data_IF_493620025858
#
_entry.id   IF_493620025858
#
_cell.length_a   1.000
_cell.length_b   1.000
_cell.length_c   1.000
_cell.angle_alpha   90.00
_cell.angle_beta   90.00
_cell.angle_gamma   90.00
#
_symmetry.space_group_name_H-M   'P 1'
#
loop_
_entity.id
_entity.type
_entity.pdbx_description
1 polymer ?
#
# COMPACT_ATOMS: atom_id res chain seq x y z
N UNK A 1 -3.45 10.02 -1.23
CA UNK A 1 -2.24 10.03 -0.86
C UNK A 1 -1.55 9.83 -1.79
N UNK A 2 -1.69 8.92 -2.69
CA UNK A 2 -0.71 8.68 -4.02
C UNK A 2 -0.31 10.08 -4.94
N UNK A 3 -1.22 11.60 -4.88
CA UNK A 3 -0.27 12.59 -5.29
C UNK A 3 0.45 12.91 -4.83
N UNK A 4 0.73 12.59 -3.30
CA UNK A 4 2.01 12.70 -2.74
C UNK A 4 3.15 12.11 -3.20
N UNK A 5 4.35 12.13 -2.60
CA UNK A 5 5.48 11.16 -2.15
C UNK A 5 5.07 9.80 -1.51
N UNK A 6 4.46 8.86 -2.20
CA UNK A 6 3.75 7.82 -1.53
C UNK A 6 4.34 6.20 -2.00
N UNK A 7 3.84 5.61 -1.05
CA UNK A 7 4.67 3.90 -0.58
C UNK A 7 3.40 3.31 -0.60
N UNK A 8 3.28 1.99 -1.26
CA UNK A 8 2.03 1.51 -1.15
C UNK A 8 2.08 -0.06 -1.21
N UNK A 9 1.10 -0.72 -0.55
CA UNK A 9 1.14 -2.21 -0.21
C UNK A 9 0.26 -3.07 -0.30
N UNK A 10 -0.25 -3.84 -1.45
CA UNK A 10 -1.29 -4.49 -2.01
C UNK A 10 -1.04 -5.87 -1.63
N UNK A 11 -2.03 -6.47 -1.04
CA UNK A 11 -2.04 -7.99 -0.72
C UNK A 11 -3.22 -8.57 -0.90
N UNK A 12 -3.37 -9.87 -1.43
CA UNK A 12 -4.72 -10.85 -1.37
C UNK A 12 -4.09 -12.52 -0.98
N UNK A 13 -5.12 -12.89 0.05
CA UNK A 13 -5.44 -13.78 0.80
C UNK A 13 -5.13 -14.94 -0.35
N UNK A 14 -4.78 -16.28 -0.55
CA UNK A 14 -4.98 -17.40 -0.92
C UNK A 14 -6.78 -17.76 -1.30
N UNK A 15 -6.84 -18.14 -2.31
CA UNK A 15 -8.44 -18.65 -2.39
C UNK A 15 -9.18 -17.25 -2.26
N UNK A 16 -9.51 -15.79 -2.19
CA UNK A 16 -10.30 -15.04 -2.39
C UNK A 16 -10.06 -14.22 -3.47
N UNK A 17 -11.18 -13.83 -3.69
CA UNK A 17 -11.05 -12.87 -4.84
C UNK A 17 -11.03 -11.53 -4.70
N UNK A 18 -11.40 -10.99 -3.27
CA UNK A 18 -10.78 -9.59 -2.63
C UNK A 18 -9.23 -9.50 -2.51
N UNK A 19 -9.05 -8.04 -2.27
CA UNK A 19 -7.64 -8.22 -2.06
C UNK A 19 -7.43 -6.73 -1.40
N UNK A 20 -6.58 -6.42 -0.86
CA UNK A 20 -5.78 -5.17 0.05
C UNK A 20 -5.29 -4.05 -0.17
N UNK A 21 -5.58 -2.97 0.03
CA UNK A 21 -4.09 -1.42 -0.82
C UNK A 21 -4.13 -0.91 0.67
N UNK A 22 -3.06 -0.41 0.73
CA UNK A 22 -2.58 0.38 2.16
C UNK A 22 -1.69 0.90 1.34
N UNK A 23 -2.46 2.40 1.47
CA UNK A 23 -1.34 3.62 0.36
C UNK A 23 -0.79 4.57 1.68
N UNK A 24 0.11 5.01 1.40
CA UNK A 24 1.32 5.96 2.39
C UNK A 24 2.04 6.99 1.87
N UNK A 25 1.55 8.48 2.37
CA UNK A 25 2.32 9.77 1.84
C UNK A 25 3.51 9.74 2.97
N UNK A 26 4.60 10.03 2.74
CA UNK A 26 5.82 10.36 3.11
C UNK A 26 5.47 10.84 4.69
N UNK A 27 4.39 11.23 4.97
CA UNK A 27 4.57 11.96 6.45
C UNK A 27 3.48 10.95 7.14
N UNK A 28 3.12 9.72 6.85
CA UNK A 28 2.04 8.53 7.26
C UNK A 28 0.55 8.60 7.08
N UNK A 29 0.28 9.97 6.60
CA UNK A 29 -1.29 9.75 6.13
C UNK A 29 -1.47 8.60 5.27
N UNK A 30 -2.42 7.75 5.68
CA UNK A 30 -2.68 6.46 5.22
C UNK A 30 -4.23 6.32 4.48
N UNK A 31 -4.74 5.02 3.73
CA UNK A 31 -5.08 5.23 2.68
C UNK A 31 -5.70 3.49 2.73
N UNK A 32 -6.64 3.12 3.35
CA UNK A 32 -6.45 1.62 3.06
C UNK A 32 -7.93 1.04 2.88
N UNK A 33 -7.99 0.01 2.08
CA UNK A 33 -9.42 -0.18 1.86
C UNK A 33 -9.55 -2.14 1.12
N UNK A 34 -10.59 -2.68 1.31
CA UNK A 34 -10.45 -3.52 0.39
C UNK A 34 -11.34 -4.01 -0.59
N UNK A 35 -11.07 -4.57 -1.43
CA UNK A 35 -10.70 -4.57 -3.25
C UNK A 35 -11.85 -5.66 -3.62
N UNK A 36 -12.49 -5.11 -4.43
CA UNK A 36 -12.73 -6.39 -5.51
C UNK A 36 -12.16 -6.01 -7.11
N UNK A 37 -12.14 -4.32 -7.32
CA UNK A 37 -11.38 -3.58 -8.53
C UNK A 37 -10.85 -2.39 -7.62
N UNK A 38 -10.53 -1.65 -8.79
CA UNK A 38 -10.35 0.10 -8.78
C UNK A 38 -11.50 1.01 -8.28
N UNK A 39 -12.88 0.35 -8.82
CA UNK A 39 -14.00 1.21 -8.77
C UNK A 39 -14.77 0.47 -7.30
N UNK A 40 -14.74 -0.96 -7.20
CA UNK A 40 -15.76 -1.81 -6.49
C UNK A 40 -14.81 -1.81 -5.08
N UNK A 41 -14.36 -0.89 -4.23
CA UNK A 41 -13.60 -0.90 -2.86
C UNK A 41 -14.77 -0.70 -1.89
N UNK A 42 -13.91 -0.93 -0.79
CA UNK A 42 -15.04 -0.64 1.31
C UNK A 42 -13.51 -0.14 1.75
N UNK A 43 -13.76 1.18 2.07
CA UNK A 43 -12.64 1.83 2.64
C UNK A 43 -12.95 1.46 4.34
N UNK A 44 -11.34 1.31 5.14
CA UNK A 44 -11.59 0.91 5.96
C UNK A 44 -11.87 2.20 7.23
N UNK A 45 -12.67 1.75 8.25
CA UNK A 45 -13.34 2.74 9.30
C UNK A 45 -12.34 2.99 9.78
N UNK A 46 -12.07 4.35 10.41
CA UNK A 46 -11.72 4.61 11.66
C UNK A 46 -10.53 4.12 12.83
N UNK A 47 -11.40 3.16 13.13
CA UNK A 47 -11.51 2.00 14.23
C UNK A 47 -10.30 0.97 13.70
N UNK A 48 -10.35 0.95 12.44
CA UNK A 48 -9.14 -0.20 11.66
C UNK A 48 -8.00 0.60 11.13
N UNK A 49 -8.38 1.80 10.92
CA UNK A 49 -6.90 2.66 10.69
C UNK A 49 -5.93 3.23 12.12
N UNK A 50 -6.76 3.25 13.03
CA UNK A 50 -6.20 3.54 14.42
C UNK A 50 -5.08 2.19 14.62
N UNK A 51 -5.57 1.20 14.29
CA UNK A 51 -4.68 -0.32 14.30
C UNK A 51 -3.43 -0.15 13.55
N UNK A 52 -3.42 0.48 12.07
CA UNK A 52 -2.29 0.70 11.61
C UNK A 52 -1.14 1.70 11.76
N UNK A 53 -0.12 0.86 13.18
CA UNK A 53 0.96 2.01 13.16
C UNK A 53 2.08 2.51 12.25
N UNK A 54 2.07 3.65 12.65
CA UNK A 54 3.09 4.10 11.04
C UNK A 54 4.25 5.75 11.48
N UNK A 55 5.59 5.32 11.62
CA UNK A 55 6.28 5.88 11.74
C UNK A 55 6.58 6.30 11.05
N UNK A 56 6.98 7.30 10.62
CA UNK A 56 7.21 8.42 9.31
C UNK A 56 8.27 9.25 9.83
N UNK A 57 9.34 9.22 8.84
CA UNK A 57 10.81 10.62 9.54
C UNK A 57 10.62 11.56 8.84
N UNK A 58 9.41 11.86 8.00
CA UNK A 58 9.51 13.50 7.27
C UNK A 58 8.57 14.05 8.06
N UNK A 59 7.82 13.91 9.47
CA UNK A 59 6.89 14.22 10.11
C UNK A 59 5.78 13.95 9.86
N UNK A 60 4.75 14.97 10.39
CA UNK A 60 3.42 14.76 10.74
C UNK A 60 2.43 15.51 10.18
N UNK A 61 3.27 16.90 9.73
CA UNK A 61 2.45 18.21 9.19
C UNK A 61 1.64 18.20 7.73
N UNK A 62 0.83 18.19 7.04
CA UNK A 62 1.19 18.44 6.11
C UNK A 62 1.74 19.68 5.37
N UNK A 63 2.76 19.52 4.01
CA UNK A 63 3.55 20.59 3.72
C UNK A 63 3.11 20.58 1.91
N UNK A 64 3.71 21.53 1.06
CA UNK A 64 3.64 21.76 -0.09
C UNK A 64 4.91 20.77 -0.71
N UNK A 65 5.04 20.83 -1.82
CA UNK A 65 6.02 19.83 -2.14
C UNK A 65 7.61 21.24 -2.12
N UNK A 66 8.69 20.25 -1.99
CA UNK A 66 9.83 20.91 -1.29
C UNK A 66 10.44 19.92 -2.59
N UNK A 67 11.53 21.24 -3.23
CA UNK A 67 12.48 20.90 -4.24
C UNK A 67 14.01 20.71 -3.33
N UNK A 68 14.63 19.58 -4.21
CA UNK A 68 15.62 18.96 -3.36
C UNK A 68 15.55 17.77 -3.69
N UNK A 69 17.01 16.91 -3.13
CA UNK A 69 16.99 15.45 -3.10
C UNK A 69 16.64 15.21 -1.13
N UNK A 70 15.46 14.21 -0.62
CA UNK A 70 15.16 13.74 0.59
C UNK A 70 15.26 12.71 0.43
N UNK A 71 16.17 12.47 1.93
CA UNK A 71 15.62 10.77 2.27
C UNK A 71 14.68 10.76 3.12
N UNK A 72 13.85 9.94 3.20
CA UNK A 72 12.47 9.58 4.47
C UNK A 72 12.70 8.31 4.31
N UNK A 73 12.12 7.50 5.63
CA UNK A 73 11.52 6.18 6.02
C UNK A 73 10.56 6.20 6.50
N UNK A 74 9.60 4.81 6.40
CA UNK A 74 8.18 4.67 6.82
C UNK A 74 8.42 3.18 6.81
N UNK A 75 8.66 3.06 8.32
CA UNK A 75 8.09 1.85 8.94
C UNK A 75 6.70 1.62 9.56
N UNK A 76 5.84 0.41 8.80
CA UNK A 76 4.30 0.42 9.23
C UNK A 76 4.10 -1.38 9.96
N UNK A 77 3.22 -1.19 10.88
CA UNK A 77 2.79 -2.34 11.41
C UNK A 77 1.34 -2.48 11.21
N UNK A 78 1.00 -3.63 10.29
CA UNK A 78 -0.24 -4.26 9.93
C UNK A 78 -0.39 -5.31 10.41
N UNK A 79 -1.53 -5.50 11.43
CA UNK A 79 -2.56 -6.37 11.97
C UNK A 79 -2.83 -6.95 11.13
N UNK A 80 -2.60 -8.64 10.80
CA UNK A 80 -3.03 -10.23 10.31
C UNK A 80 -4.55 -9.81 9.68
N UNK A 81 -5.47 -9.61 11.18
CA UNK A 81 -6.75 -9.59 11.43
C UNK A 81 -7.24 -8.40 10.37
N UNK A 82 -6.45 -7.38 10.29
CA UNK A 82 -6.90 -6.32 8.79
C UNK A 82 -7.38 -6.47 7.23
N UNK A 83 -6.62 -7.96 7.26
CA UNK A 83 -6.41 -8.51 6.11
C UNK A 83 -7.37 -10.14 6.34
N UNK A 84 -7.52 -10.16 7.66
CA UNK A 84 -8.76 -11.86 7.18
C UNK A 84 -7.74 -12.73 7.88
N UNK A 85 -6.44 -12.34 8.40
CA UNK A 85 -5.16 -13.45 8.71
C UNK A 85 -5.39 -14.13 10.03
N UNK A 86 -5.82 -14.97 10.04
CA UNK A 86 -5.33 -15.84 11.62
C UNK A 86 -3.65 -15.43 12.17
N UNK A 87 -3.16 -15.18 12.88
CA UNK A 87 -1.70 -15.21 13.00
C UNK A 87 -1.34 -16.27 13.67
N UNK A 88 -2.08 -17.05 14.15
CA UNK A 88 -1.86 -18.20 15.18
C UNK A 88 -1.77 -19.40 13.55
N UNK A 89 -2.05 -19.25 12.27
CA UNK A 89 -2.28 -20.21 11.38
C UNK A 89 -2.36 -19.31 9.96
N UNK A 90 -1.11 -18.53 10.15
CA UNK A 90 -0.46 -18.09 8.66
C UNK A 90 -0.95 -19.38 7.73
N UNK A 91 -1.16 -18.69 6.37
CA UNK A 91 -1.00 -19.43 4.75
C UNK A 91 0.18 -19.52 4.86
N UNK A 92 0.77 -20.89 3.82
CA UNK A 92 2.11 -20.52 2.97
C UNK A 92 2.48 -19.35 2.76
N UNK A 93 1.91 -18.66 1.51
CA UNK A 93 2.02 -17.74 1.53
C UNK A 93 0.92 -16.40 1.24
N UNK A 94 1.25 -15.49 0.87
CA UNK A 94 0.20 -14.59 0.40
C UNK A 94 0.92 -14.00 -0.96
N UNK A 95 -0.26 -13.56 -1.84
CA UNK A 95 0.09 -12.57 -3.20
C UNK A 95 0.11 -10.96 -2.84
N UNK A 96 1.50 -10.66 -3.10
CA UNK A 96 1.57 -9.15 -3.14
C UNK A 96 1.70 -8.42 -4.23
N UNK A 97 2.26 -7.11 -3.84
CA UNK A 97 3.33 -6.26 -4.36
C UNK A 97 3.10 -5.03 -3.60
N UNK A 98 4.29 -4.22 -4.21
CA UNK A 98 4.84 -3.17 -3.56
C UNK A 98 4.76 -2.10 -4.42
N UNK A 99 4.63 -0.34 -4.13
CA UNK A 99 4.65 0.45 -5.01
C UNK A 99 5.36 1.62 -4.25
N UNK A 100 5.91 2.54 -5.65
CA UNK A 100 6.53 4.24 -5.57
C UNK A 100 5.29 4.73 -6.21
N UNK A 101 5.29 5.81 -5.84
CA UNK A 101 4.30 6.45 -6.43
C UNK A 101 4.15 8.21 -6.21
N UNK A 102 3.98 9.21 -7.39
CA UNK A 102 3.74 10.41 -6.83
C UNK A 102 2.94 11.30 -8.00
N UNK A 103 2.02 11.02 -8.46
CA UNK A 103 1.06 11.63 -9.06
C UNK A 103 1.15 13.28 -9.54
N UNK A 104 0.79 13.82 -8.43
CA UNK A 104 1.38 15.23 -8.49
C UNK A 104 2.05 16.07 -8.07
N UNK A 105 3.71 15.34 -8.09
CA UNK A 105 4.73 15.61 -7.87
C UNK A 105 5.52 16.51 -9.38
N UNK A 106 6.74 17.40 -9.54
CA UNK A 106 6.83 17.99 -10.18
C UNK A 106 7.86 16.71 -11.40
N UNK A 107 7.82 15.32 -10.90
CA UNK A 107 8.27 14.37 -11.56
C UNK A 107 7.63 13.05 -11.11
N UNK A 108 6.34 12.91 -11.76
CA UNK A 108 5.64 11.78 -11.35
C UNK A 108 6.18 10.70 -12.20
N UNK A 109 6.42 9.32 -11.22
CA UNK A 109 6.79 8.43 -11.49
C UNK A 109 6.06 7.12 -10.84
N UNK A 110 5.72 5.60 -11.33
CA UNK A 110 5.53 4.63 -10.78
C UNK A 110 6.38 4.00 -11.11
N UNK A 111 6.23 2.63 -9.77
CA UNK A 111 7.82 1.78 -9.91
C UNK A 111 6.84 0.41 -8.82
N UNK A 112 6.73 -0.60 -9.12
CA UNK A 112 6.68 -1.97 -8.53
C UNK A 112 7.53 -2.71 -8.39
N UNK A 113 7.39 -3.69 -7.29
CA UNK A 113 8.20 -4.59 -7.22
C UNK A 113 8.35 -6.11 -8.33
N UNK A 114 7.19 -6.47 -7.98
CA UNK A 114 6.51 -7.51 -9.09
C UNK A 114 6.74 -6.55 -10.43
N UNK A 115 7.12 -7.11 -11.38
CA UNK A 115 6.23 -6.26 -12.78
C UNK A 115 5.19 -6.23 -12.91
N UNK A 116 4.66 -5.38 -13.61
CA UNK A 116 3.27 -5.35 -14.26
C UNK A 116 3.48 -5.34 -15.59
N UNK A 117 2.68 -5.96 -16.54
CA UNK A 117 2.54 -5.63 -18.08
C UNK A 117 1.21 -5.78 -18.47
N UNK A 118 0.82 -3.79 -17.95
CA UNK A 118 -0.38 -3.10 -18.69
C UNK A 118 0.19 -1.94 -19.78
N UNK A 119 -0.34 -1.63 -20.56
CA UNK A 119 0.12 -0.66 -21.35
C UNK A 119 0.36 0.99 -20.48
N UNK A 120 -0.44 1.13 -19.78
CA UNK A 120 -0.43 2.50 -18.91
C UNK A 120 -0.23 1.97 -17.51
N UNK A 121 -0.01 2.63 -16.81
CA UNK A 121 0.61 2.46 -15.09
C UNK A 121 -0.56 1.92 -14.38
N UNK A 122 -0.72 1.16 -14.02
CA UNK A 122 -2.49 0.26 -13.26
C UNK A 122 -1.76 -0.72 -12.42
N UNK A 123 -1.63 -0.18 -10.89
CA UNK A 123 -1.34 -0.80 -9.56
C UNK A 123 -2.38 -1.60 -9.00
N UNK A 124 -3.53 -1.59 -9.41
CA UNK A 124 -5.06 -2.19 -9.41
C UNK A 124 -5.08 -3.87 -10.10
N UNK A 125 -3.81 -4.57 -10.31
CA UNK A 125 -3.89 -5.53 -11.12
C UNK A 125 -3.17 -6.68 -10.02
N UNK A 126 -4.30 -7.75 -9.50
CA UNK A 126 -4.03 -8.65 -8.64
C UNK A 126 -3.46 -10.01 -9.20
N UNK A 127 -3.64 -9.85 -10.21
CA UNK A 127 -2.89 -10.81 -11.45
C UNK A 127 -1.18 -10.79 -11.67
N UNK A 128 -0.71 -9.98 -10.95
CA UNK A 128 0.62 -9.07 -11.38
C UNK A 128 1.30 -9.37 -10.03
N UNK A 129 0.55 -9.30 -8.60
CA UNK A 129 1.20 -10.01 -7.83
C UNK A 129 1.89 -11.01 -7.64
N UNK A 130 3.19 -10.51 -6.72
CA UNK A 130 4.24 -11.76 -6.59
C UNK A 130 3.84 -12.53 -5.08
N UNK A 131 4.58 -13.22 -4.81
CA UNK A 131 4.52 -13.75 -3.44
C UNK A 131 5.60 -13.93 -2.56
N UNK A 132 4.37 -13.91 -1.24
CA UNK A 132 5.52 -13.33 -0.10
C UNK A 132 4.96 -14.84 0.96
N UNK A 133 6.11 -15.20 1.31
CA UNK A 133 6.60 -16.96 1.95
C UNK A 133 6.35 -16.28 3.28
N UNK A 134 6.10 -17.21 4.02
CA UNK A 134 6.09 -17.29 5.93
C UNK A 134 7.09 -18.00 6.27
N UNK A 135 7.64 -17.37 7.25
CA UNK A 135 8.80 -18.82 7.53
C UNK A 135 8.11 -18.71 9.32
#
# INVERSE_FOLDING_TARGET
VWQDSCVEFFVQVPGETEYYNFEFNCIGTALASKRQSREICTHFSPEKMACIERYASAGHKPFQEMQGIFAWELLVSIPFDLIGVNPESLPEKLYANFYKCADNSSLPHYLSWSPIETENPDFHRPEFFGEIYFR
#
